data_IF_593447629447
#
_entry.id   IF_593447629447
#
_cell.length_a   1.000
_cell.length_b   1.000
_cell.length_c   1.000
_cell.angle_alpha   90.00
_cell.angle_beta   90.00
_cell.angle_gamma   90.00
#
_symmetry.space_group_name_H-M   'P 1'
#
loop_
_entity.id
_entity.type
_entity.pdbx_description
1 polymer ?
#
# COMPACT_ATOMS: atom_id res chain seq x y z
N UNK A 1 -16.87 -18.27 -8.21
CA UNK A 1 -17.44 -17.07 -6.60
C UNK A 1 -16.60 -15.96 -6.73
N UNK A 2 -17.25 -15.11 -7.06
CA UNK A 2 -17.01 -13.38 -6.81
C UNK A 2 -17.34 -13.40 -5.58
N UNK A 3 -16.47 -13.00 -4.71
CA UNK A 3 -16.22 -12.35 -3.40
C UNK A 3 -16.50 -10.62 -4.16
N UNK A 4 -17.46 -10.37 -3.09
CA UNK A 4 -18.26 -8.72 -3.06
C UNK A 4 -16.69 -8.16 -2.99
N UNK A 5 -17.26 -6.49 -3.52
CA UNK A 5 -15.82 -5.73 -3.16
C UNK A 5 -16.21 -5.04 -1.40
N UNK A 6 -16.82 -5.39 -0.67
CA UNK A 6 -16.90 -5.82 0.36
C UNK A 6 -15.96 -6.16 1.61
N UNK A 7 -15.95 -8.06 1.09
CA UNK A 7 -15.42 -9.41 1.48
C UNK A 7 -14.06 -8.96 0.86
N UNK A 8 -13.58 -7.89 -0.19
CA UNK A 8 -12.03 -8.17 -0.55
C UNK A 8 -11.60 -6.81 0.55
N UNK A 9 -12.11 -6.10 1.89
CA UNK A 9 -11.80 -5.11 2.34
C UNK A 9 -11.67 -6.17 3.63
N UNK A 10 -12.30 -6.56 4.08
CA UNK A 10 -12.41 -7.50 5.09
C UNK A 10 -11.45 -8.85 5.37
N UNK A 11 -10.38 -9.32 4.21
CA UNK A 11 -9.36 -10.56 4.26
C UNK A 11 -8.22 -9.70 4.59
N UNK A 12 -7.14 -10.56 4.85
CA UNK A 12 -5.73 -10.37 5.14
C UNK A 12 -5.25 -9.67 3.78
N UNK A 13 -4.39 -8.95 3.68
CA UNK A 13 -3.86 -7.30 3.24
C UNK A 13 -2.97 -8.26 1.89
N UNK A 14 -3.16 -8.68 1.27
CA UNK A 14 -1.96 -9.35 0.60
C UNK A 14 -0.98 -8.64 0.09
N UNK A 15 -0.02 -9.14 -0.07
CA UNK A 15 2.01 -7.78 -0.92
C UNK A 15 1.25 -7.49 -2.09
N UNK A 16 0.04 -8.13 -3.10
CA UNK A 16 -0.16 -7.51 -4.25
C UNK A 16 -1.49 -6.13 -3.68
N UNK A 17 -2.06 -6.10 -2.78
CA UNK A 17 -2.81 -5.63 -2.80
C UNK A 17 -1.60 -3.97 -2.05
N UNK A 18 -0.72 -4.12 -1.42
CA UNK A 18 -0.31 -3.42 -0.63
C UNK A 18 0.64 -2.74 -2.46
N UNK A 19 1.19 -3.61 -3.05
CA UNK A 19 2.36 -3.21 -3.95
C UNK A 19 1.45 -2.31 -5.26
N UNK A 20 -0.17 -2.23 -5.53
CA UNK A 20 -0.98 -2.05 -6.17
C UNK A 20 -1.58 -0.31 -5.43
N UNK A 21 -1.53 -0.56 -4.33
CA UNK A 21 -1.92 1.06 -3.49
C UNK A 21 -0.28 1.59 -3.80
N UNK A 22 0.59 1.23 -3.45
CA UNK A 22 1.68 2.09 -3.79
C UNK A 22 1.83 2.40 -5.41
N UNK A 23 1.64 2.23 -5.69
CA UNK A 23 1.95 2.11 -7.77
C UNK A 23 0.54 3.18 -7.61
N UNK A 24 -0.78 2.91 -7.03
CA UNK A 24 -1.87 4.26 -7.70
C UNK A 24 -1.19 5.68 -6.83
N UNK A 25 -0.51 6.14 -5.52
CA UNK A 25 -0.14 6.95 -4.96
C UNK A 25 1.14 7.55 -5.80
N UNK A 26 1.61 6.90 -6.83
CA UNK A 26 3.08 7.03 -7.78
C UNK A 26 2.08 7.37 -9.07
N UNK A 27 1.31 6.89 -9.21
CA UNK A 27 0.50 7.60 -10.50
C UNK A 27 -0.54 8.76 -9.91
N UNK A 28 -0.80 9.37 -8.84
CA UNK A 28 -1.14 10.46 -8.59
C UNK A 28 -0.20 11.58 -8.34
N UNK A 29 0.63 10.87 -7.87
CA UNK A 29 1.92 12.18 -7.05
C UNK A 29 3.13 11.79 -7.83
N UNK A 30 3.30 12.21 -9.26
CA UNK A 30 4.78 11.70 -10.35
C UNK A 30 5.68 12.53 -9.47
N UNK A 31 6.77 11.51 -9.17
CA UNK A 31 8.02 12.35 -9.38
C UNK A 31 8.36 13.33 -9.81
N UNK A 32 9.19 14.57 -9.64
CA UNK A 32 9.59 15.74 -10.01
C UNK A 32 10.55 14.85 -11.49
N UNK A 33 10.01 15.74 -12.48
CA UNK A 33 10.89 15.49 -13.59
C UNK A 33 12.85 15.29 -13.41
N UNK A 34 13.03 16.52 -12.25
CA UNK A 34 14.32 16.78 -11.88
C UNK A 34 15.15 16.08 -11.33
N UNK A 35 15.18 15.24 -11.04
CA UNK A 35 15.93 14.13 -9.63
C UNK A 35 16.39 14.56 -8.70
N UNK A 36 16.41 16.26 -8.71
CA UNK A 36 16.43 16.75 -7.37
C UNK A 36 15.13 16.84 -6.41
N UNK A 37 15.68 15.87 -5.18
CA UNK A 37 14.59 15.67 -3.88
C UNK A 37 13.40 14.58 -4.83
N UNK A 38 13.48 14.33 -5.96
CA UNK A 38 12.14 13.74 -6.45
C UNK A 38 11.72 12.47 -5.71
N UNK A 39 11.95 11.24 -4.87
CA UNK A 39 11.78 10.23 -4.26
C UNK A 39 10.87 10.46 -2.42
N UNK A 40 10.43 11.84 -2.61
CA UNK A 40 9.46 11.92 -1.37
C UNK A 40 8.42 11.13 -1.95
N UNK A 41 8.59 10.19 -1.31
CA UNK A 41 6.84 9.18 -1.01
C UNK A 41 6.55 10.35 -0.24
N UNK A 42 4.97 10.51 -0.82
CA UNK A 42 3.68 10.72 0.38
C UNK A 42 4.12 10.04 1.71
N UNK A 43 3.64 10.96 2.78
CA UNK A 43 3.96 10.10 4.30
C UNK A 43 2.90 8.94 4.25
N UNK A 44 1.82 8.90 3.24
CA UNK A 44 1.03 7.55 3.03
C UNK A 44 1.53 6.64 2.27
N UNK A 45 2.50 6.79 0.82
CA UNK A 45 2.92 5.79 0.45
C UNK A 45 4.15 5.25 1.32
N UNK A 46 4.61 5.93 2.21
CA UNK A 46 5.74 5.94 2.51
C UNK A 46 5.25 4.87 3.53
N UNK A 47 4.88 4.77 4.05
CA UNK A 47 4.77 3.70 5.44
C UNK A 47 3.91 2.50 4.63
N UNK A 48 3.47 2.56 3.08
CA UNK A 48 3.24 1.03 2.86
C UNK A 48 4.38 0.56 2.40
N UNK A 49 5.33 1.34 1.53
CA UNK A 49 6.63 0.34 1.10
C UNK A 49 7.42 0.07 2.30
N UNK A 50 7.84 0.92 3.36
CA UNK A 50 8.21 0.63 4.37
C UNK A 50 7.01 -1.66 4.76
N UNK A 51 6.48 -1.26 4.86
CA UNK A 51 5.54 -2.54 5.19
C UNK A 51 5.72 -3.38 3.74
N UNK A 52 5.16 -3.27 2.73
CA UNK A 52 6.16 -3.75 1.21
C UNK A 52 7.39 -4.53 1.23
N UNK A 53 8.24 -3.89 2.13
CA UNK A 53 9.46 -4.32 1.90
C UNK A 53 9.99 -5.17 3.25
N UNK A 54 9.23 -5.07 4.34
CA UNK A 54 8.88 -5.99 5.28
C UNK A 54 8.43 -7.13 5.00
N UNK A 55 7.57 -7.59 3.96
CA UNK A 55 6.59 -8.35 3.83
C UNK A 55 7.72 -9.21 2.51
N UNK A 56 8.35 -8.71 1.94
CA UNK A 56 9.45 -9.20 1.07
C UNK A 56 10.18 -9.88 1.64
N UNK A 57 10.62 -9.26 3.02
CA UNK A 57 12.11 -9.63 3.60
C UNK A 57 11.74 -10.94 4.50
N UNK A 58 10.43 -10.88 4.90
CA UNK A 58 9.87 -12.22 6.08
C UNK A 58 9.23 -13.11 5.15
N UNK A 59 8.87 -12.82 3.98
CA UNK A 59 8.56 -13.54 2.77
C UNK A 59 6.85 -14.06 2.97
N UNK A 60 6.49 -12.86 3.45
CA UNK A 60 5.25 -12.97 4.21
C UNK A 60 3.92 -12.57 2.80
N UNK A 61 3.13 -13.72 2.56
CA UNK A 61 2.22 -13.31 0.78
C UNK A 61 1.13 -12.39 1.47
N UNK A 62 0.82 -12.39 2.61
CA UNK A 62 -0.21 -11.55 3.01
C UNK A 62 -0.03 -11.28 4.59
N UNK A 63 -0.66 -10.40 5.34
CA UNK A 63 -0.81 -10.28 6.97
C UNK A 63 -2.50 -9.34 6.85
N UNK A 64 -2.47 -9.99 8.31
CA UNK A 64 -4.12 -9.74 8.89
C UNK A 64 -4.23 -7.87 8.89
N UNK A 65 -5.18 -7.67 8.76
CA UNK A 65 -5.39 -6.42 7.82
C UNK A 65 -5.70 -5.29 9.83
N UNK A 66 -5.71 -5.96 10.47
CA UNK A 66 -5.98 -5.62 12.02
C UNK A 66 -4.07 -5.35 12.62
N UNK A 67 -3.25 -5.97 11.50
CA UNK A 67 -1.88 -5.76 12.18
C UNK A 67 -1.28 -4.42 11.17
N UNK A 68 -2.22 -3.73 10.87
CA UNK A 68 -1.66 -2.34 10.01
C UNK A 68 -2.09 -1.87 11.09
N UNK A 69 -0.78 -0.48 10.98
CA UNK A 69 -0.98 0.84 11.99
C UNK A 69 -2.22 1.54 11.32
N UNK A 70 -2.48 2.35 12.06
CA UNK A 70 -3.89 3.16 11.59
C UNK A 70 -3.34 4.04 10.32
N UNK A 71 -1.97 4.83 9.96
CA UNK A 71 -1.46 5.07 8.66
C UNK A 71 -1.33 4.30 7.72
N UNK A 72 -0.92 3.00 7.72
CA UNK A 72 -1.23 2.33 6.92
C UNK A 72 -2.41 1.78 6.60
N UNK A 73 -3.17 1.58 7.37
CA UNK A 73 -4.72 1.56 7.10
C UNK A 73 -5.39 2.07 5.59
N UNK A 74 -5.32 3.71 6.87
CA UNK A 74 -5.77 5.05 5.87
C UNK A 74 -5.01 5.01 4.30
N UNK A 75 -3.77 5.12 4.33
CA UNK A 75 -2.66 4.98 3.24
C UNK A 75 -3.20 4.04 1.83
N UNK A 76 -4.14 2.39 2.50
CA UNK A 76 -4.26 2.05 1.75
C UNK A 76 -5.62 2.43 1.15
N UNK A 77 -6.24 2.55 1.93
CA UNK A 77 -7.95 3.19 1.69
C UNK A 77 -8.11 4.16 0.85
N UNK A 78 -7.26 5.19 1.21
CA UNK A 78 -6.85 5.93 0.29
C UNK A 78 -7.14 5.93 -1.53
N UNK A 79 -6.16 4.79 -1.28
CA UNK A 79 -5.88 4.64 -3.13
C UNK A 79 -7.28 3.40 -3.68
N UNK A 80 -8.38 2.96 -2.58
CA UNK A 80 -9.03 2.16 -3.22
C UNK A 80 -10.65 2.62 -3.38
N UNK A 81 -10.55 3.86 -3.45
CA UNK A 81 -12.24 4.79 -3.70
C UNK A 81 -11.84 4.89 -5.02
#
# INVERSE_FOLDING_TARGET
MSASPAERKAGPVSIVRIEAAINAWREVYPPAPDGEDGYALDAGSNCLAELYGAMICYRLPDVPLDSLSDAQRDALYATEA
#
